data_IF_112253672652
#
_entry.id   IF_112253672652
#
_cell.length_a   1.000
_cell.length_b   1.000
_cell.length_c   1.000
_cell.angle_alpha   90.00
_cell.angle_beta   90.00
_cell.angle_gamma   90.00
#
_symmetry.space_group_name_H-M   'P 1'
#
loop_
_entity.id
_entity.type
_entity.pdbx_description
1 polymer ?
#
# COMPACT_ATOMS: atom_id res chain seq x y z
N UNK A 1 22.07 -5.75 18.43
CA UNK A 1 22.40 -5.06 17.57
C UNK A 1 21.36 -4.82 16.70
N UNK A 2 21.21 -3.69 16.50
CA UNK A 2 19.80 -3.28 15.90
C UNK A 2 19.58 -3.31 14.21
N UNK A 3 18.99 -4.33 13.61
CA UNK A 3 19.26 -4.50 12.41
C UNK A 3 17.76 -3.87 11.88
N UNK A 4 18.13 -2.37 11.84
CA UNK A 4 17.29 -1.59 11.36
C UNK A 4 17.55 -1.60 10.08
N UNK A 5 16.50 -2.57 9.34
CA UNK A 5 17.07 -2.67 7.84
C UNK A 5 16.72 -1.08 7.12
N UNK A 6 17.81 -0.41 6.44
CA UNK A 6 18.12 0.68 5.59
C UNK A 6 16.50 0.20 4.87
N UNK A 7 15.41 0.83 4.50
CA UNK A 7 14.50 0.29 3.91
C UNK A 7 14.94 1.51 2.98
N UNK A 8 15.39 1.17 1.30
CA UNK A 8 15.30 2.25 0.70
C UNK A 8 13.80 2.41 0.01
N UNK A 9 13.35 3.68 0.55
CA UNK A 9 11.65 3.77 0.26
C UNK A 9 11.32 4.01 -1.56
N UNK A 10 12.22 4.17 -1.96
CA UNK A 10 12.31 4.58 -3.14
C UNK A 10 12.30 3.25 -4.65
N UNK A 11 12.77 1.97 -3.65
CA UNK A 11 12.96 1.15 -4.82
C UNK A 11 11.60 -0.07 -4.28
N UNK A 12 10.78 0.13 -3.25
CA UNK A 12 9.57 -0.22 -2.73
C UNK A 12 8.59 0.06 -3.47
N UNK A 13 8.24 1.61 -3.66
CA UNK A 13 7.37 2.38 -4.29
C UNK A 13 6.73 1.98 -5.62
N UNK A 14 7.54 1.43 -6.32
CA UNK A 14 7.24 1.78 -7.59
C UNK A 14 7.24 -0.02 -8.28
N UNK A 15 7.25 -1.34 -7.52
CA UNK A 15 6.93 -2.08 -8.12
C UNK A 15 5.66 -2.16 -7.55
N UNK A 16 5.04 -3.00 -9.29
CA UNK A 16 3.83 -3.80 -9.34
C UNK A 16 3.68 -4.68 -8.24
N UNK A 17 2.59 -4.59 -7.33
CA UNK A 17 2.38 -5.49 -6.36
C UNK A 17 1.25 -6.65 -6.89
N UNK A 18 0.63 -6.65 -7.68
CA UNK A 18 -0.13 -7.60 -8.50
C UNK A 18 -0.20 -7.56 -10.56
N UNK A 19 -0.48 -8.88 -11.28
CA UNK A 19 -0.29 -8.49 -12.39
C UNK A 19 -1.90 -7.91 -12.49
N UNK A 20 -3.12 -8.10 -11.83
CA UNK A 20 -4.33 -7.83 -11.94
C UNK A 20 -4.45 -6.37 -11.88
N UNK A 21 -4.27 -5.64 -12.71
CA UNK A 21 -4.45 -4.08 -13.12
C UNK A 21 -5.67 -3.76 -13.00
N UNK A 22 -5.81 -2.94 -11.95
CA UNK A 22 -7.24 -2.05 -11.95
C UNK A 22 -7.83 -1.15 -13.14
N UNK A 23 -8.79 -1.66 -13.71
CA UNK A 23 -8.94 -1.06 -15.42
C UNK A 23 -10.49 -0.69 -15.37
N UNK A 24 -11.40 -0.42 -14.45
CA UNK A 24 -12.74 -0.23 -13.51
C UNK A 24 -13.70 -1.30 -13.85
N UNK A 25 -13.38 -2.24 -14.45
CA UNK A 25 -14.60 -3.26 -14.54
C UNK A 25 -14.37 -4.38 -13.76
N UNK A 26 -13.40 -4.42 -13.38
CA UNK A 26 -12.70 -5.67 -13.04
C UNK A 26 -11.96 -5.64 -10.65
N UNK A 27 -12.82 -4.54 -10.34
CA UNK A 27 -12.94 -3.89 -9.24
C UNK A 27 -12.58 -5.06 -8.19
N UNK A 28 -13.49 -6.35 -7.78
CA UNK A 28 -13.17 -7.53 -6.69
C UNK A 28 -12.26 -8.24 -7.06
N UNK A 29 -11.75 -8.51 -8.49
CA UNK A 29 -10.38 -9.24 -9.19
C UNK A 29 -9.54 -8.41 -8.43
N UNK A 30 -9.03 -7.25 -8.59
CA UNK A 30 -7.94 -5.79 -8.08
C UNK A 30 -7.86 -5.90 -6.96
N UNK A 31 -8.99 -5.91 -6.17
CA UNK A 31 -9.43 -5.73 -4.32
C UNK A 31 -8.83 -7.14 -3.80
N UNK A 32 -9.21 -8.19 -4.12
CA UNK A 32 -8.66 -9.93 -3.85
C UNK A 32 -7.46 -9.90 -3.92
N UNK A 33 -6.67 -9.16 -4.80
CA UNK A 33 -4.75 -9.37 -4.97
C UNK A 33 -4.52 -8.19 -4.53
N UNK A 34 -4.80 -6.93 -4.04
CA UNK A 34 -4.18 -6.23 -3.17
C UNK A 34 -4.61 -6.60 -1.66
N UNK A 35 -5.65 -7.18 -1.51
CA UNK A 35 -5.82 -7.65 -0.05
C UNK A 35 -4.43 -8.87 0.05
N UNK A 36 -4.82 -9.84 -0.39
CA UNK A 36 -3.24 -10.80 -0.28
C UNK A 36 -2.17 -10.40 0.08
N UNK A 37 -2.09 -9.13 -1.06
CA UNK A 37 -0.78 -9.20 -0.71
C UNK A 37 -0.04 -7.79 -0.03
N UNK A 38 -1.17 -7.35 1.15
CA UNK A 38 -1.04 -6.22 1.84
C UNK A 38 -1.18 -6.57 3.50
N UNK A 39 -1.97 -8.43 3.64
CA UNK A 39 -1.61 -9.02 4.15
C UNK A 39 -0.56 -10.11 4.41
N UNK A 40 -0.09 -9.98 3.26
CA UNK A 40 1.32 -10.50 3.48
C UNK A 40 2.68 -9.70 3.73
N UNK A 41 2.51 -8.28 3.38
CA UNK A 41 3.22 -7.39 3.98
C UNK A 41 2.92 -7.14 5.14
N UNK A 42 2.14 -7.13 6.29
CA UNK A 42 1.24 -7.06 7.75
C UNK A 42 0.96 -5.39 7.44
N UNK A 43 0.50 -5.02 6.10
CA UNK A 43 -0.18 -3.62 5.50
C UNK A 43 -1.47 -3.36 5.49
N UNK A 44 -2.45 -4.35 5.75
CA UNK A 44 -3.88 -4.50 5.33
C UNK A 44 -4.51 -3.18 6.35
N UNK A 45 -4.28 -3.35 7.21
CA UNK A 45 -4.88 -2.29 8.37
C UNK A 45 -5.07 -0.75 7.54
N UNK A 46 -3.64 -0.34 7.09
CA UNK A 46 -4.18 0.34 5.77
C UNK A 46 -5.30 0.73 5.17
N UNK A 47 -5.20 0.01 4.83
CA UNK A 47 -6.87 -0.17 3.95
C UNK A 47 -8.18 -0.01 5.01
N UNK A 48 -8.05 -1.00 5.63
CA UNK A 48 -9.58 -1.17 6.74
C UNK A 48 -9.59 -1.05 8.05
N UNK A 49 -8.82 0.10 8.67
CA UNK A 49 -8.87 0.90 9.37
C UNK A 49 -8.56 2.04 9.73
N UNK A 50 -9.17 2.90 10.49
CA UNK A 50 -8.29 4.19 11.01
C UNK A 50 -7.08 4.15 11.48
N UNK A 51 -6.20 5.94 11.34
CA UNK A 51 -5.17 6.04 11.24
C UNK A 51 -5.07 6.12 12.90
N UNK A 52 -3.84 5.76 14.19
CA UNK A 52 -3.71 6.37 15.24
C UNK A 52 -3.98 7.73 15.43
N UNK A 53 -4.15 7.86 16.71
CA UNK A 53 -4.20 9.27 17.10
C UNK A 53 -2.85 9.89 16.93
N UNK A 54 -3.13 11.06 16.45
CA UNK A 54 -1.86 11.84 16.08
C UNK A 54 -0.81 12.31 16.85
N UNK A 55 -1.61 12.07 18.19
CA UNK A 55 -0.85 12.11 19.83
C UNK A 55 -0.40 10.82 19.95
N UNK A 56 0.09 9.78 19.29
CA UNK A 56 1.13 8.82 19.48
C UNK A 56 1.90 8.63 18.96
N UNK A 57 2.97 7.58 19.62
CA UNK A 57 4.63 7.74 18.69
C UNK A 57 4.61 7.20 17.47
N UNK A 58 3.61 6.29 17.34
CA UNK A 58 3.10 5.10 16.15
C UNK A 58 2.29 6.05 14.93
N UNK A 59 2.14 7.28 15.28
CA UNK A 59 1.26 7.83 14.31
C UNK A 59 2.06 8.51 13.33
N UNK A 60 3.74 8.54 13.23
CA UNK A 60 4.32 9.08 12.50
C UNK A 60 4.85 7.71 11.13
N UNK A 61 5.35 6.50 11.63
CA UNK A 61 5.52 5.44 11.47
C UNK A 61 4.27 4.99 10.44
N UNK A 62 2.69 4.90 11.37
CA UNK A 62 1.61 4.84 10.28
C UNK A 62 1.46 5.79 8.97
N UNK A 63 1.63 7.19 9.00
CA UNK A 63 1.93 7.95 7.99
C UNK A 63 2.95 7.59 6.94
N UNK A 64 3.92 7.36 7.22
CA UNK A 64 4.91 6.70 6.22
C UNK A 64 4.73 5.49 5.60
N UNK A 65 4.38 4.94 6.37
CA UNK A 65 3.59 3.45 6.02
C UNK A 65 2.46 3.45 5.15
N UNK A 66 1.55 4.24 5.31
CA UNK A 66 0.76 4.74 4.88
C UNK A 66 0.57 5.05 3.02
N UNK A 67 1.54 6.18 3.02
CA UNK A 67 2.13 6.74 1.34
C UNK A 67 2.98 5.54 0.31
N UNK A 68 2.97 4.69 1.33
CA UNK A 68 3.92 3.60 0.55
C UNK A 68 2.95 2.56 -0.21
N UNK A 69 1.90 2.38 0.76
CA UNK A 69 0.47 1.62 0.37
C UNK A 69 0.03 2.11 -0.67
N UNK A 70 -0.27 3.58 -0.81
CA UNK A 70 -0.73 4.42 -1.72
C UNK A 70 -0.08 4.31 -3.06
N UNK A 71 0.96 4.37 -2.60
CA UNK A 71 2.32 4.06 -3.89
C UNK A 71 2.01 3.10 -4.68
N UNK A 72 1.91 1.85 -3.82
CA UNK A 72 1.33 0.72 -4.02
C UNK A 72 0.16 0.71 -4.91
N UNK A 73 -0.89 1.12 -4.43
CA UNK A 73 -2.00 1.23 -4.87
C UNK A 73 -2.24 1.48 -6.13
N UNK A 74 -1.68 3.07 -6.56
CA UNK A 74 -1.53 3.73 -8.17
C UNK A 74 -0.56 3.39 -8.45
N UNK A 75 0.47 2.19 -8.34
CA UNK A 75 0.78 1.79 -9.53
C UNK A 75 0.31 0.33 -9.70
N UNK A 76 -0.72 -0.22 -9.65
CA UNK A 76 -1.57 -1.34 -9.83
C UNK A 76 -2.62 -1.15 -10.12
N UNK A 77 -2.91 0.33 -10.78
CA UNK A 77 -4.01 0.77 -11.74
C UNK A 77 -3.47 1.05 -13.06
N UNK A 78 -4.60 0.74 -13.69
CA UNK A 78 -4.32 1.44 -15.43
C UNK A 78 -3.96 3.02 -15.08
N UNK A 79 -3.31 4.05 -15.99
CA UNK A 79 -3.38 5.21 -15.62
C UNK A 79 -4.55 5.67 -16.26
N UNK A 80 -5.31 5.12 -16.33
CA UNK A 80 -7.07 6.48 -16.88
C UNK A 80 -7.82 6.02 -15.68
N UNK A 81 -7.53 5.02 -15.03
CA UNK A 81 -8.29 4.60 -13.64
C UNK A 81 -7.59 5.69 -12.83
N UNK A 82 -6.50 5.91 -12.64
CA UNK A 82 -5.40 6.33 -10.89
C UNK A 82 -5.99 7.80 -11.90
N UNK A 83 -6.03 8.37 -12.64
CA UNK A 83 -6.10 9.87 -12.92
C UNK A 83 -7.63 10.32 -12.59
N UNK A 84 -8.97 9.57 -12.69
CA UNK A 84 -9.99 10.07 -12.84
C UNK A 84 -10.01 10.72 -11.83
#
# INVERSE_FOLDING_TARGET
MDNKTSYHIGDDMGKSITVVRLYGGNYLGWCNAVQVFLFGKEKLAHITEEPPSKDTSTYREWVRDDAIVLGWLWNSMEPHVARA
#
